data_IF_627831424721
#
_entry.id   IF_627831424721
#
_cell.length_a   1.000
_cell.length_b   1.000
_cell.length_c   1.000
_cell.angle_alpha   90.00
_cell.angle_beta   90.00
_cell.angle_gamma   90.00
#
_symmetry.space_group_name_H-M   'P 1'
#
loop_
_entity.id
_entity.type
_entity.pdbx_description
1 polymer ?
#
# COMPACT_ATOMS: atom_id res chain seq x y z
N UNK A 1 -7.74 4.79 -18.95
CA UNK A 1 -7.04 5.06 -17.54
C UNK A 1 -6.09 4.32 -17.38
N UNK A 2 -5.69 3.75 -17.89
CA UNK A 2 -4.34 3.00 -17.87
C UNK A 2 -3.40 3.27 -16.90
N UNK A 3 -2.87 4.79 -18.08
CA UNK A 3 -1.71 5.63 -17.21
C UNK A 3 -1.95 6.40 -16.28
N UNK A 4 -3.25 6.59 -15.28
CA UNK A 4 -3.53 7.25 -14.45
C UNK A 4 -3.62 5.98 -13.42
N UNK A 5 -4.28 5.17 -13.83
CA UNK A 5 -4.05 3.73 -12.68
C UNK A 5 -2.69 3.70 -12.45
N UNK A 6 -1.67 3.26 -13.09
CA UNK A 6 -0.42 3.61 -13.08
C UNK A 6 0.60 4.58 -12.00
N UNK A 7 0.14 6.21 -12.25
CA UNK A 7 0.42 7.70 -11.74
C UNK A 7 -0.12 7.27 -10.39
N UNK A 8 -1.30 7.03 -9.80
CA UNK A 8 -2.18 7.05 -8.63
C UNK A 8 -1.13 5.84 -7.80
N UNK A 9 -1.10 4.77 -8.74
CA UNK A 9 -0.19 3.56 -7.56
C UNK A 9 0.95 3.64 -7.78
N UNK A 10 1.60 4.39 -8.37
CA UNK A 10 2.60 5.09 -7.71
C UNK A 10 3.41 5.85 -6.69
N UNK A 11 1.88 6.97 -6.77
CA UNK A 11 1.72 7.87 -5.67
C UNK A 11 1.37 7.47 -4.42
N UNK A 12 1.09 6.32 -4.55
CA UNK A 12 0.14 4.96 -3.40
C UNK A 12 1.25 4.70 -3.06
N UNK A 13 2.87 3.94 -3.72
CA UNK A 13 3.45 3.51 -3.32
C UNK A 13 4.40 4.38 -2.59
N UNK A 14 4.78 5.45 -3.27
CA UNK A 14 5.54 6.59 -2.53
C UNK A 14 4.47 6.97 -1.06
N UNK A 15 3.27 7.20 -0.84
CA UNK A 15 2.36 7.69 0.35
C UNK A 15 2.84 6.57 1.43
N UNK A 16 2.64 5.49 1.27
CA UNK A 16 3.00 4.23 2.08
C UNK A 16 4.40 4.29 2.92
N UNK A 17 5.40 4.55 1.88
CA UNK A 17 6.81 4.75 1.89
C UNK A 17 7.17 5.65 2.69
N UNK A 18 6.50 6.97 2.58
CA UNK A 18 6.53 8.34 3.46
C UNK A 18 6.02 8.07 4.74
N UNK A 19 5.03 7.08 4.71
CA UNK A 19 4.04 6.96 6.23
C UNK A 19 5.42 6.64 7.19
N UNK A 20 6.35 5.68 7.04
CA UNK A 20 7.37 4.72 7.74
C UNK A 20 8.47 6.39 8.33
N UNK A 21 8.85 6.82 7.12
CA UNK A 21 9.52 8.50 7.76
C UNK A 21 8.94 9.41 8.65
N UNK A 22 7.50 9.17 8.73
CA UNK A 22 6.79 10.46 9.22
C UNK A 22 6.40 9.54 10.47
N UNK A 23 5.82 8.54 10.17
CA UNK A 23 6.01 7.68 11.95
C UNK A 23 7.35 7.93 12.39
N UNK A 24 8.74 7.80 11.90
CA UNK A 24 10.28 7.50 12.57
C UNK A 24 10.41 9.15 13.19
N UNK A 25 10.16 9.98 12.29
CA UNK A 25 9.77 11.50 12.86
C UNK A 25 9.27 11.80 14.09
N UNK A 26 8.33 10.97 14.16
CA UNK A 26 6.90 11.37 15.19
C UNK A 26 7.79 10.88 16.22
N UNK A 27 8.42 9.53 16.23
CA UNK A 27 8.65 8.51 17.17
C UNK A 27 9.75 9.19 17.41
N UNK A 28 10.92 9.98 17.19
CA UNK A 28 12.21 10.63 17.20
C UNK A 28 12.24 12.27 17.61
N UNK A 29 11.29 13.03 17.83
CA UNK A 29 10.65 13.98 18.35
C UNK A 29 11.15 14.34 20.01
N UNK A 30 11.96 15.14 20.19
CA UNK A 30 12.02 15.36 21.23
C UNK A 30 12.48 16.42 22.11
N UNK A 31 11.61 17.51 22.92
CA UNK A 31 10.40 16.63 23.65
C UNK A 31 9.21 16.57 22.91
N UNK A 32 8.97 15.11 22.98
CA UNK A 32 7.71 14.66 22.39
C UNK A 32 6.62 15.58 22.50
N UNK A 33 5.91 16.74 21.43
CA UNK A 33 4.88 17.73 21.92
C UNK A 33 3.71 16.65 20.62
N UNK A 34 2.32 17.57 20.66
CA UNK A 34 1.43 17.01 20.33
C UNK A 34 1.35 17.16 18.95
N UNK A 35 2.36 17.81 18.46
CA UNK A 35 2.27 17.81 16.62
C UNK A 35 3.32 16.38 16.32
N UNK A 36 3.95 16.03 17.36
CA UNK A 36 5.04 15.26 16.85
C UNK A 36 4.95 14.14 15.59
N UNK A 37 3.33 13.43 15.65
CA UNK A 37 3.01 12.48 14.93
C UNK A 37 1.86 13.44 13.82
N UNK A 38 1.93 14.56 13.27
CA UNK A 38 0.78 15.09 12.87
C UNK A 38 0.76 14.36 11.09
N UNK A 39 2.11 15.21 10.44
CA UNK A 39 2.36 14.67 9.06
C UNK A 39 1.87 12.91 8.85
N UNK A 40 2.00 11.97 10.44
CA UNK A 40 2.17 10.49 9.91
C UNK A 40 0.31 10.55 9.97
N UNK A 41 -0.19 11.24 11.12
CA UNK A 41 -1.77 10.66 10.99
C UNK A 41 -2.50 11.31 9.86
N UNK A 42 -2.19 12.68 9.46
CA UNK A 42 -3.20 12.93 8.10
C UNK A 42 -2.36 12.43 7.09
N UNK A 43 -1.50 11.80 7.10
CA UNK A 43 -0.83 11.13 5.75
C UNK A 43 -1.99 9.60 5.97
N UNK A 44 -2.00 8.92 7.29
CA UNK A 44 -2.65 7.77 7.07
C UNK A 44 -3.80 7.63 7.36
N UNK A 45 -4.36 9.05 7.90
CA UNK A 45 -5.98 9.26 7.83
C UNK A 45 -6.78 9.39 6.82
N UNK A 46 -6.25 10.26 5.78
CA UNK A 46 -6.41 11.19 4.62
C UNK A 46 -5.84 11.22 3.45
N UNK A 47 -5.03 11.12 3.41
CA UNK A 47 -3.83 11.10 2.14
C UNK A 47 -4.21 9.48 1.29
N UNK A 48 -3.43 8.38 2.24
CA UNK A 48 -3.50 7.16 1.72
C UNK A 48 -5.22 6.49 1.39
N UNK A 49 -6.09 6.79 2.43
CA UNK A 49 -7.55 6.48 2.15
C UNK A 49 -7.57 7.36 1.00
N UNK A 50 -7.83 8.25 0.54
CA UNK A 50 -7.91 8.56 -1.08
C UNK A 50 -7.50 8.24 -2.06
N UNK A 51 -5.83 8.02 -1.83
CA UNK A 51 -5.12 7.40 -3.01
C UNK A 51 -5.34 5.35 -3.26
N UNK A 52 -5.88 5.02 -2.07
CA UNK A 52 -6.40 4.01 -2.32
C UNK A 52 -8.16 3.79 -3.04
N UNK A 53 -8.59 4.58 -2.74
CA UNK A 53 -10.17 5.17 -3.52
C UNK A 53 -9.52 5.19 -4.87
N UNK A 54 -9.11 6.11 -5.05
CA UNK A 54 -8.62 6.71 -6.49
C UNK A 54 -7.70 5.49 -7.20
N UNK A 55 -7.24 4.44 -6.49
CA UNK A 55 -6.59 3.44 -7.03
C UNK A 55 -7.53 2.39 -7.66
N UNK A 56 -8.69 1.90 -7.03
CA UNK A 56 -9.48 0.99 -6.98
C UNK A 56 -10.21 1.73 -8.42
N UNK A 57 -10.80 2.87 -8.61
CA UNK A 57 -11.38 4.14 -9.26
C UNK A 57 -11.07 3.47 -10.49
N UNK A 58 -9.70 3.99 -10.78
CA UNK A 58 -8.88 3.53 -12.03
C UNK A 58 -8.35 2.36 -12.48
N UNK A 59 -8.51 1.24 -11.12
CA UNK A 59 -8.53 0.27 -11.77
C UNK A 59 -9.82 -0.39 -12.57
N UNK A 60 -11.02 0.34 -12.32
CA UNK A 60 -12.17 -0.05 -12.85
C UNK A 60 -12.50 0.60 -13.94
N UNK A 61 -11.43 1.76 -14.06
CA UNK A 61 -11.64 2.48 -15.65
C UNK A 61 -10.90 2.34 -16.12
N UNK A 62 -9.40 1.94 -16.00
CA UNK A 62 -8.97 1.07 -16.83
C UNK A 62 -9.33 -0.26 -17.30
N UNK A 63 -10.28 -0.74 -17.23
CA UNK A 63 -11.24 -1.69 -17.30
C UNK A 63 -9.45 -3.03 -17.11
N UNK A 64 -9.31 -3.33 -15.94
CA UNK A 64 -8.81 -3.70 -15.36
C UNK A 64 -9.55 -5.48 -15.25
N UNK A 65 -8.36 -7.10 -15.22
CA UNK A 65 -8.98 -8.11 -14.86
C UNK A 65 -9.50 -7.98 -13.45
N UNK A 66 -10.46 -8.90 -13.13
CA UNK A 66 -11.50 -8.45 -11.95
C UNK A 66 -10.08 -9.28 -10.72
N UNK A 67 -9.41 -10.10 -11.32
CA UNK A 67 -8.16 -10.19 -9.57
C UNK A 67 -7.16 -9.18 -9.81
N UNK A 68 -6.65 -7.75 -10.80
CA UNK A 68 -6.50 -7.18 -10.57
C UNK A 68 -7.09 -5.60 -9.72
N UNK A 69 -8.62 -5.97 -9.71
CA UNK A 69 -9.55 -4.87 -9.22
C UNK A 69 -9.49 -5.30 -7.61
N UNK A 70 -9.41 -6.27 -7.13
CA UNK A 70 -9.25 -7.30 -5.97
C UNK A 70 -8.30 -7.21 -5.77
N UNK A 71 -6.91 -6.82 -6.11
CA UNK A 71 -5.78 -6.71 -5.80
C UNK A 71 -5.92 -5.10 -5.13
N UNK A 72 -5.96 -4.03 -6.20
CA UNK A 72 -6.42 -2.65 -6.10
C UNK A 72 -7.32 -2.51 -4.68
N UNK A 73 -8.35 -3.22 -4.34
CA UNK A 73 -8.82 -3.23 -3.05
C UNK A 73 -8.55 -3.33 -1.66
N UNK A 74 -7.66 -4.59 -2.07
CA UNK A 74 -6.94 -4.74 -0.53
C UNK A 74 -5.88 -3.74 0.15
N UNK A 75 -5.23 -2.57 -0.14
CA UNK A 75 -5.24 -1.80 0.56
C UNK A 75 -5.83 -0.70 1.73
N UNK A 76 -7.09 -1.01 0.72
CA UNK A 76 -7.81 -0.22 1.65
C UNK A 76 -8.72 -0.77 2.86
N UNK A 77 -8.89 -2.14 3.06
CA UNK A 77 -8.58 -2.90 4.24
C UNK A 77 -7.69 -3.11 4.87
N UNK A 78 -6.38 -3.13 4.62
CA UNK A 78 -5.05 -2.67 5.26
C UNK A 78 -5.32 -1.55 6.43
N UNK A 79 -5.56 -0.09 5.54
CA UNK A 79 -6.06 0.79 5.83
C UNK A 79 -6.90 0.72 7.30
N UNK A 80 -7.93 0.35 7.08
CA UNK A 80 -8.87 0.20 7.92
C UNK A 80 -8.25 -0.74 8.86
N UNK A 81 -7.30 -1.96 8.71
CA UNK A 81 -7.00 -2.66 10.21
C UNK A 81 -5.95 -1.89 10.48
N UNK A 82 -5.27 -0.77 9.65
CA UNK A 82 -4.03 0.46 10.46
C UNK A 82 -4.98 1.23 11.46
N UNK A 83 -6.19 1.68 11.03
CA UNK A 83 -6.67 2.37 11.99
C UNK A 83 -7.08 1.86 13.43
N UNK A 84 -7.49 0.60 13.55
CA UNK A 84 -8.10 -0.35 14.25
C UNK A 84 -7.04 -0.59 14.91
N UNK A 85 -5.92 -1.43 14.65
CA UNK A 85 -4.58 -1.81 15.24
C UNK A 85 -3.99 -0.37 16.13
N UNK A 86 -3.99 1.15 15.42
CA UNK A 86 -3.75 1.91 16.69
C UNK A 86 -4.71 2.48 17.18
N UNK A 87 -6.11 2.45 17.39
CA UNK A 87 -6.64 2.63 18.19
C UNK A 87 -6.57 1.73 19.30
N UNK A 88 -6.50 0.35 19.41
CA UNK A 88 -6.13 -0.43 20.22
C UNK A 88 -4.74 -0.31 20.73
N UNK A 89 -4.20 -0.05 20.62
CA UNK A 89 -2.41 0.42 21.07
C UNK A 89 -2.68 1.13 21.75
N UNK A 90 -3.24 2.42 21.10
CA UNK A 90 -3.48 3.53 22.03
C UNK A 90 -4.69 3.37 23.55
N UNK A 91 -5.59 2.44 23.15
CA UNK A 91 -6.04 2.36 24.44
C UNK A 91 -6.04 1.49 25.68
N UNK A 92 -4.74 0.37 25.44
CA UNK A 92 -4.05 0.15 26.60
C UNK A 92 -3.26 0.33 27.02
N UNK A 93 -3.29 1.11 28.10
CA UNK A 93 -2.73 1.74 28.86
C UNK A 93 -2.59 1.32 30.06
N UNK A 94 -1.77 1.77 30.73
CA UNK A 94 -1.75 1.23 32.79
C UNK A 94 -2.22 2.48 33.22
N UNK A 95 -2.35 2.43 34.65
CA UNK A 95 -3.03 3.40 35.53
C UNK A 95 -2.11 5.00 35.32
N UNK A 96 -0.84 5.13 35.02
CA UNK A 96 -0.09 6.49 34.52
C UNK A 96 -0.24 6.74 33.38
N UNK A 97 -1.00 6.02 32.63
CA UNK A 97 -1.06 6.41 30.99
C UNK A 97 -0.04 6.07 30.13
N UNK A 98 0.76 5.25 30.50
CA UNK A 98 2.27 4.43 29.68
C UNK A 98 1.59 3.31 29.13
N UNK A 99 2.00 2.95 27.67
CA UNK A 99 1.80 2.09 27.09
C UNK A 99 2.18 0.76 27.85
N UNK A 100 1.02 -0.86 27.55
CA UNK A 100 1.57 -1.80 28.34
C UNK A 100 2.23 -2.58 27.20
N UNK A 101 2.61 -3.99 27.98
CA UNK A 101 3.80 -4.70 26.87
C UNK A 101 2.89 -5.30 26.05
N UNK A 102 1.15 -5.30 26.04
CA UNK A 102 0.14 -5.88 25.35
C UNK A 102 -0.45 -4.90 24.55
N UNK A 103 -0.27 -3.57 24.66
CA UNK A 103 -0.43 -2.08 24.15
C UNK A 103 0.64 -2.60 22.73
N UNK A 104 1.99 -1.99 23.33
CA UNK A 104 2.95 -2.22 22.27
C UNK A 104 2.95 -3.24 21.66
N UNK A 105 2.84 -4.67 21.80
CA UNK A 105 2.89 -5.80 20.75
C UNK A 105 1.62 -5.50 19.68
N UNK A 106 0.91 -4.35 20.07
CA UNK A 106 -0.43 -4.37 18.60
C UNK A 106 0.29 -3.48 18.09
N UNK A 107 1.14 -2.24 18.89
CA UNK A 107 1.73 -1.05 18.42
C UNK A 107 2.54 -1.74 17.09
N UNK A 108 3.40 -2.83 17.57
CA UNK A 108 4.48 -3.95 16.46
C UNK A 108 3.42 -4.31 15.63
N UNK A 109 2.21 -4.88 15.91
CA UNK A 109 1.61 -5.46 14.62
C UNK A 109 0.76 -4.31 13.96
N UNK A 110 0.81 -3.38 14.21
CA UNK A 110 0.08 -1.76 13.10
C UNK A 110 1.75 -1.55 12.27
N UNK A 111 2.90 -1.75 13.06
CA UNK A 111 3.54 -1.21 12.11
C UNK A 111 3.82 -2.65 10.77
N UNK A 112 3.88 -3.55 11.26
CA UNK A 112 4.13 -5.00 10.58
C UNK A 112 2.66 -4.80 9.42
N UNK A 113 1.74 -4.24 9.53
CA UNK A 113 0.51 -4.31 8.55
C UNK A 113 0.77 -3.27 7.51
N UNK A 114 1.58 -1.89 8.10
CA UNK A 114 2.37 -1.25 7.20
C UNK A 114 3.31 -1.93 6.32
N UNK A 115 4.12 -2.23 6.51
CA UNK A 115 5.08 -3.46 6.02
C UNK A 115 4.09 -4.35 4.84
N UNK A 116 3.18 -4.95 5.12
CA UNK A 116 2.48 -5.72 4.44
C UNK A 116 1.71 -4.80 3.30
N UNK A 117 1.23 -3.74 3.69
CA UNK A 117 0.04 -3.02 2.89
C UNK A 117 1.57 -2.55 1.61
N UNK A 118 2.86 -2.39 1.63
CA UNK A 118 3.87 -1.49 0.63
C UNK A 118 4.05 -2.62 -0.18
N UNK A 119 3.87 -3.56 0.39
CA UNK A 119 3.94 -5.13 -0.62
C UNK A 119 3.01 -5.14 -1.27
N UNK A 120 1.68 -5.07 -1.14
CA UNK A 120 0.65 -4.88 -1.82
C UNK A 120 0.49 -3.82 -2.65
N UNK A 121 0.63 -2.72 -2.51
CA UNK A 121 0.55 -1.77 -3.26
C UNK A 121 1.86 -2.12 -4.17
N UNK A 122 2.82 -2.66 -4.19
CA UNK A 122 3.95 -2.73 -5.09
C UNK A 122 3.25 -3.71 -6.13
N UNK A 123 2.89 -4.45 -5.49
CA UNK A 123 2.40 -6.14 -6.73
C UNK A 123 0.91 -4.92 -7.26
N UNK A 124 -0.01 -4.31 -6.64
CA UNK A 124 -0.77 -3.30 -7.57
C UNK A 124 0.01 -2.39 -8.97
N UNK A 125 1.16 -1.93 -8.74
CA UNK A 125 1.66 -0.80 -9.29
C UNK A 125 2.43 -1.58 -10.15
N UNK A 126 3.01 -2.98 -9.98
CA UNK A 126 3.29 -3.91 -11.22
C UNK A 126 2.02 -4.13 -12.30
N UNK A 127 1.41 -4.78 -11.53
CA UNK A 127 -0.13 -4.85 -12.64
C UNK A 127 -0.63 -4.10 -13.23
N UNK A 128 -0.70 -2.55 -12.74
CA UNK A 128 -1.09 -1.44 -13.66
C UNK A 128 0.06 -1.36 -14.50
N UNK A 129 1.59 -1.33 -14.46
CA UNK A 129 2.30 -1.26 -15.52
C UNK A 129 1.87 -2.62 -16.71
N UNK A 130 1.81 -3.49 -16.10
CA UNK A 130 1.59 -4.32 -17.07
C UNK A 130 0.08 -4.37 -18.16
N UNK A 131 -0.53 -3.61 -17.49
CA UNK A 131 -2.18 -2.93 -18.01
C UNK A 131 -1.98 -2.28 -18.91
N UNK A 132 -1.01 -1.30 -18.47
CA UNK A 132 -0.64 0.09 -19.36
C UNK A 132 0.36 -0.36 -20.79
N UNK A 133 1.05 -1.56 -20.34
CA UNK A 133 2.38 -2.18 -21.72
C UNK A 133 2.18 -3.71 -22.08
N UNK A 134 1.40 -3.94 -22.44
CA UNK A 134 0.97 -5.20 -22.58
C UNK A 134 2.11 -5.92 -23.90
N UNK A 135 2.85 -7.26 -23.44
CA UNK A 135 3.32 -7.38 -23.99
C UNK A 135 3.22 -7.82 -25.36
N UNK A 136 3.36 -8.01 -26.88
CA UNK A 136 3.09 -8.15 -28.30
C UNK A 136 2.87 -9.62 -27.97
N UNK A 137 1.81 -10.17 -28.24
CA UNK A 137 1.61 -11.83 -28.30
C UNK A 137 2.57 -12.67 -29.20
N UNK A 138 3.43 -12.15 -29.89
CA UNK A 138 3.94 -12.40 -30.97
C UNK A 138 5.47 -12.52 -31.48
N UNK A 139 5.95 -12.85 -30.07
CA UNK A 139 7.74 -13.00 -29.83
C UNK A 139 8.46 -14.47 -29.19
N UNK A 140 7.38 -14.96 -29.24
CA UNK A 140 7.65 -16.68 -29.43
C UNK A 140 8.28 -17.04 -30.74
N UNK A 141 10.08 -17.23 -30.83
CA UNK A 141 10.36 -18.21 -31.73
C UNK A 141 9.41 -18.81 -32.62
N UNK A 142 8.81 -18.91 -33.52
CA UNK A 142 8.38 -19.60 -34.31
C UNK A 142 9.49 -20.83 -34.80
N UNK A 143 9.81 -22.04 -34.05
CA UNK A 143 10.88 -23.07 -34.51
C UNK A 143 10.39 -23.65 -36.10
N UNK A 144 10.30 -23.11 -36.42
CA UNK A 144 10.12 -23.79 -38.16
C UNK A 144 11.36 -24.64 -38.22
N UNK A 145 10.48 -26.23 -38.01
CA UNK A 145 11.50 -27.81 -38.01
C UNK A 145 12.09 -27.90 -39.42
N UNK A 146 13.32 -27.84 -39.69
CA UNK A 146 14.03 -27.79 -40.89
C UNK A 146 14.07 -29.24 -41.55
N UNK A 147 13.31 -28.65 -43.09
CA UNK A 147 13.04 -29.95 -43.45
C UNK A 147 13.87 -30.98 -42.98
N UNK A 148 13.24 -31.91 -43.85
CA UNK A 148 13.83 -33.82 -44.29
C UNK A 148 13.95 -33.61 -45.36
N UNK A 149 15.50 -34.18 -45.87
CA UNK A 149 15.48 -34.23 -47.48
C UNK A 149 14.83 -35.37 -47.99
N UNK A 150 14.58 -35.23 -49.57
CA UNK A 150 13.92 -36.07 -50.43
C UNK A 150 14.81 -37.43 -50.67
#
# INVERSE_FOLDING_TARGET
>A
MRKAFVIVSTLSLVAFALQFIFAAVGAFTKPAGDGAYLLHSVTGMAVIPVLTLLTILFAVLAKAPGRVVGLAVLPLGLVVLQVLLAGLASGLTDAAGASTPFGLTIAGLHALNGIIAVHVVVGVLQAARQLANPTPAGAAPVVVPEGEPA
#
